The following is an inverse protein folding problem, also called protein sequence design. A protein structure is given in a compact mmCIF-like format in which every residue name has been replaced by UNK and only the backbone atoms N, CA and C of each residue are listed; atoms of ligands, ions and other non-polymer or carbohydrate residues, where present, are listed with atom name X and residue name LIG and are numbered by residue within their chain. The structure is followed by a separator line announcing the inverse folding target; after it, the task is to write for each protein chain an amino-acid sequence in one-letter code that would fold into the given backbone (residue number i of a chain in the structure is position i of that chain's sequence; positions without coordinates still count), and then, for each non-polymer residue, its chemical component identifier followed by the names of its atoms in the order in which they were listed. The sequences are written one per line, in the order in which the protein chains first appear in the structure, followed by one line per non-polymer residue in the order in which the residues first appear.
data_IF_456505155515
#
_entry.id   IF_456505155515
#
_cell.length_a   1.000
_cell.length_b   1.000
_cell.length_c   1.000
_cell.angle_alpha   90.00
_cell.angle_beta   90.00
_cell.angle_gamma   90.00
#
_symmetry.space_group_name_H-M   'P 1'
#
loop_
_entity.id
_entity.type
_entity.pdbx_description
1 polymer ?
#
# COMPACT_ATOMS: atom_id res chain seq x y z
N UNK A 1 -70.12 -144.83 -14.44
CA UNK A 1 -69.31 -143.85 -13.55
C UNK A 1 -68.27 -143.86 -14.86
N UNK A 2 -67.88 -143.83 -16.01
CA UNK A 2 -66.47 -143.22 -16.54
C UNK A 2 -67.28 -142.16 -17.55
N UNK A 3 -68.83 -142.49 -18.56
CA UNK A 3 -69.31 -141.52 -19.18
C UNK A 3 -69.39 -140.33 -18.24
N UNK A 4 -69.60 -140.17 -17.08
CA UNK A 4 -70.14 -139.04 -16.40
C UNK A 4 -68.58 -138.21 -16.45
N UNK A 5 -67.40 -139.11 -16.01
CA UNK A 5 -66.20 -138.36 -16.03
C UNK A 5 -65.36 -137.57 -17.18
N UNK A 6 -65.72 -138.32 -18.37
CA UNK A 6 -66.00 -137.81 -19.54
C UNK A 6 -66.12 -136.50 -20.04
N UNK A 7 -67.70 -136.58 -19.47
CA UNK A 7 -68.66 -135.21 -19.81
C UNK A 7 -67.96 -134.16 -18.78
N UNK A 8 -67.48 -134.48 -17.80
CA UNK A 8 -67.33 -133.56 -16.87
C UNK A 8 -65.45 -132.99 -17.33
N UNK A 9 -64.80 -133.79 -17.76
CA UNK A 9 -63.73 -133.52 -18.42
C UNK A 9 -63.93 -132.18 -19.73
N UNK A 10 -64.97 -132.72 -20.33
CA UNK A 10 -65.16 -132.02 -21.61
C UNK A 10 -66.15 -130.63 -21.50
N UNK A 11 -66.82 -130.70 -20.14
CA UNK A 11 -67.18 -129.44 -19.24
C UNK A 11 -66.20 -128.76 -18.87
N UNK A 12 -65.21 -128.97 -18.36
CA UNK A 12 -64.17 -128.56 -17.77
C UNK A 12 -63.01 -127.52 -18.98
N UNK A 13 -62.67 -128.80 -20.01
CA UNK A 13 -62.25 -128.19 -21.32
C UNK A 13 -62.31 -126.90 -21.87
N UNK A 14 -63.52 -126.94 -21.86
CA UNK A 14 -64.75 -125.65 -22.62
C UNK A 14 -64.53 -124.79 -21.95
N UNK A 15 -64.96 -124.89 -20.29
CA UNK A 15 -64.53 -123.59 -18.98
C UNK A 15 -63.26 -122.86 -19.27
N UNK A 16 -62.11 -123.99 -19.17
CA UNK A 16 -61.00 -123.67 -19.84
C UNK A 16 -60.46 -122.77 -20.67
N UNK A 17 -61.38 -122.74 -22.53
CA UNK A 17 -60.74 -122.49 -23.49
C UNK A 17 -61.49 -121.29 -23.34
N UNK A 18 -62.88 -120.86 -22.81
CA UNK A 18 -63.76 -119.78 -22.46
C UNK A 18 -62.98 -118.84 -21.65
N UNK A 19 -62.17 -119.51 -20.27
CA UNK A 19 -61.37 -118.44 -19.65
C UNK A 19 -59.88 -118.04 -20.12
N UNK A 20 -59.74 -118.88 -20.97
CA UNK A 20 -58.17 -118.47 -22.07
C UNK A 20 -58.64 -117.39 -22.63
N UNK A 21 -59.60 -117.54 -23.83
CA UNK A 21 -60.20 -116.23 -24.09
C UNK A 21 -60.36 -114.87 -23.77
N UNK A 22 -60.54 -115.15 -22.80
CA UNK A 22 -61.34 -114.22 -21.63
C UNK A 22 -59.74 -113.28 -21.22
N UNK A 23 -59.14 -114.25 -20.78
CA UNK A 23 -57.89 -113.75 -20.26
C UNK A 23 -56.98 -112.97 -21.55
N UNK A 24 -56.86 -113.74 -22.71
CA UNK A 24 -56.32 -113.21 -24.17
C UNK A 24 -57.16 -112.17 -24.42
N UNK A 25 -58.42 -111.61 -24.24
CA UNK A 25 -58.75 -110.45 -24.55
C UNK A 25 -58.31 -109.43 -23.92
N UNK A 26 -58.55 -109.38 -22.10
CA UNK A 26 -58.33 -108.67 -20.84
C UNK A 26 -56.49 -108.85 -21.12
N UNK A 27 -55.58 -109.26 -21.69
CA UNK A 27 -53.98 -109.04 -21.72
C UNK A 27 -53.76 -107.99 -23.03
N UNK A 28 -54.60 -108.27 -24.26
CA UNK A 28 -54.79 -107.26 -25.25
C UNK A 28 -55.76 -105.86 -25.26
N UNK A 29 -56.59 -105.53 -24.22
CA UNK A 29 -57.24 -104.64 -23.25
C UNK A 29 -56.47 -103.78 -23.11
N UNK A 30 -55.61 -104.46 -21.81
CA UNK A 30 -54.41 -104.01 -20.86
C UNK A 30 -53.60 -103.55 -21.54
N UNK A 31 -52.99 -104.58 -22.86
CA UNK A 31 -51.56 -104.21 -23.86
C UNK A 31 -52.01 -102.74 -24.39
N UNK A 32 -53.60 -102.74 -25.10
CA UNK A 32 -53.77 -101.34 -25.67
C UNK A 32 -53.77 -100.05 -24.98
N UNK A 33 -54.29 -100.03 -24.06
CA UNK A 33 -54.31 -99.06 -22.56
C UNK A 33 -53.11 -98.64 -22.01
N UNK A 34 -52.21 -99.81 -21.81
CA UNK A 34 -50.79 -99.54 -21.44
C UNK A 34 -50.00 -98.93 -22.57
N UNK A 35 -50.08 -98.84 -23.99
CA UNK A 35 -49.76 -97.88 -24.57
C UNK A 35 -50.10 -96.51 -25.40
N UNK A 36 -51.61 -96.42 -24.87
CA UNK A 36 -52.00 -95.02 -24.85
C UNK A 36 -51.72 -94.48 -24.05
N UNK A 37 -51.44 -95.01 -22.67
CA UNK A 37 -51.05 -94.29 -21.56
C UNK A 37 -49.54 -94.03 -21.47
N UNK A 38 -48.84 -94.82 -22.58
CA UNK A 38 -47.19 -94.07 -22.59
C UNK A 38 -46.84 -93.29 -23.72
N UNK A 39 -48.26 -93.53 -24.41
CA UNK A 39 -48.08 -92.30 -25.41
C UNK A 39 -48.34 -90.87 -24.97
N UNK A 40 -49.24 -90.96 -23.90
CA UNK A 40 -49.80 -89.32 -23.48
C UNK A 40 -48.73 -88.96 -22.23
N UNK A 41 -48.17 -90.16 -21.88
CA UNK A 41 -47.24 -89.07 -21.01
C UNK A 41 -45.95 -89.21 -21.65
N UNK A 42 -45.48 -89.80 -22.41
CA UNK A 42 -44.56 -89.28 -23.86
C UNK A 42 -44.83 -87.87 -24.30
N UNK A 43 -46.22 -87.14 -25.04
CA UNK A 43 -46.36 -85.96 -25.25
C UNK A 43 -46.30 -85.01 -24.36
N UNK A 44 -46.47 -85.33 -23.18
CA UNK A 44 -47.08 -84.84 -22.09
C UNK A 44 -45.19 -84.64 -21.78
N UNK A 45 -44.77 -85.05 -21.01
CA UNK A 45 -43.39 -85.39 -21.20
C UNK A 45 -42.44 -83.96 -22.13
N UNK A 46 -42.64 -84.53 -23.52
CA UNK A 46 -42.48 -83.79 -24.81
C UNK A 46 -42.76 -82.01 -24.67
N UNK A 47 -43.89 -81.89 -24.13
CA UNK A 47 -44.47 -80.39 -24.00
C UNK A 47 -44.02 -80.04 -22.65
N UNK A 48 -43.71 -80.72 -21.86
CA UNK A 48 -43.07 -79.95 -20.66
C UNK A 48 -41.76 -79.73 -20.81
N UNK A 49 -41.04 -80.62 -21.29
CA UNK A 49 -39.91 -80.06 -22.11
C UNK A 49 -39.81 -78.79 -22.86
N UNK A 50 -39.96 -79.02 -24.26
CA UNK A 50 -40.40 -77.58 -24.88
C UNK A 50 -40.47 -76.11 -24.46
N UNK A 51 -41.43 -76.58 -23.39
CA UNK A 51 -41.67 -74.77 -22.45
C UNK A 51 -40.98 -74.83 -21.68
N UNK A 52 -40.42 -75.79 -21.01
CA UNK A 52 -38.75 -75.23 -20.51
C UNK A 52 -37.61 -74.92 -21.36
N UNK A 53 -37.64 -75.15 -22.63
CA UNK A 53 -36.91 -74.75 -23.28
C UNK A 53 -37.20 -73.29 -23.77
N UNK A 54 -37.95 -73.01 -23.77
CA UNK A 54 -39.33 -71.64 -24.57
C UNK A 54 -38.90 -70.81 -23.16
N UNK A 55 -39.27 -70.96 -22.55
CA UNK A 55 -38.77 -70.22 -21.36
C UNK A 55 -37.75 -69.50 -20.57
N UNK A 56 -36.83 -71.24 -21.11
CA UNK A 56 -34.70 -70.96 -20.60
C UNK A 56 -34.54 -69.45 -21.81
N UNK A 57 -34.89 -69.95 -23.13
CA UNK A 57 -34.92 -68.97 -24.25
C UNK A 57 -35.20 -67.46 -24.18
N UNK A 58 -36.50 -66.95 -23.92
CA UNK A 58 -37.00 -65.68 -23.25
C UNK A 58 -36.26 -65.27 -21.75
N UNK A 59 -35.92 -65.92 -20.94
CA UNK A 59 -35.24 -65.68 -19.97
C UNK A 59 -33.91 -64.61 -20.58
N UNK A 60 -33.39 -65.79 -21.25
CA UNK A 60 -31.80 -65.24 -21.83
C UNK A 60 -32.00 -64.14 -22.59
N UNK A 61 -33.14 -63.99 -23.45
CA UNK A 61 -33.27 -62.79 -24.26
C UNK A 61 -33.33 -61.32 -23.36
N UNK A 62 -34.81 -61.38 -22.51
CA UNK A 62 -34.70 -60.51 -21.04
C UNK A 62 -33.54 -60.18 -20.89
N UNK A 63 -32.82 -61.40 -20.22
CA UNK A 63 -31.46 -60.98 -19.40
C UNK A 63 -30.62 -60.23 -20.38
N UNK A 64 -30.40 -60.40 -21.55
CA UNK A 64 -29.58 -59.47 -22.42
C UNK A 64 -30.11 -58.66 -22.96
N UNK A 65 -31.28 -58.22 -23.03
CA UNK A 65 -32.19 -56.94 -23.03
C UNK A 65 -32.10 -56.03 -21.79
N UNK A 66 -31.71 -56.60 -20.63
CA UNK A 66 -31.77 -56.15 -19.06
C UNK A 66 -30.07 -55.30 -19.39
N UNK A 67 -29.25 -56.34 -19.53
CA UNK A 67 -27.60 -55.81 -19.94
C UNK A 67 -27.44 -54.88 -21.12
N UNK A 68 -27.90 -55.08 -22.10
CA UNK A 68 -28.19 -53.77 -22.85
C UNK A 68 -28.77 -52.40 -22.20
N UNK A 69 -29.61 -52.21 -21.57
CA UNK A 69 -30.59 -51.63 -20.80
C UNK A 69 -29.53 -51.01 -20.05
N UNK A 70 -28.89 -51.29 -18.85
CA UNK A 70 -27.95 -51.17 -17.73
C UNK A 70 -26.66 -50.53 -18.61
N UNK A 71 -26.32 -51.11 -19.82
CA UNK A 71 -25.29 -50.34 -20.53
C UNK A 71 -25.66 -48.77 -20.97
N UNK A 72 -26.79 -48.98 -21.47
CA UNK A 72 -27.48 -47.58 -21.55
C UNK A 72 -27.42 -46.86 -20.32
N UNK A 73 -27.92 -47.26 -20.18
CA UNK A 73 -27.77 -46.56 -18.29
C UNK A 73 -26.78 -45.82 -18.03
N UNK A 74 -25.56 -46.70 -17.56
CA UNK A 74 -24.36 -46.26 -17.60
C UNK A 74 -23.37 -45.34 -18.59
N UNK A 75 -23.91 -45.43 -19.83
CA UNK A 75 -23.38 -44.22 -20.88
C UNK A 75 -24.09 -42.85 -20.28
N UNK A 76 -25.23 -42.62 -20.26
CA UNK A 76 -26.02 -41.73 -19.71
C UNK A 76 -26.12 -40.91 -18.20
N UNK A 77 -25.84 -42.14 -17.49
CA UNK A 77 -24.66 -41.57 -16.23
C UNK A 77 -23.64 -40.51 -16.15
N UNK A 78 -22.72 -41.39 -17.46
CA UNK A 78 -21.33 -40.68 -17.62
C UNK A 78 -21.48 -39.37 -18.41
N UNK A 79 -22.06 -39.16 -19.12
CA UNK A 79 -22.82 -38.21 -20.16
C UNK A 79 -23.51 -37.31 -18.54
N UNK A 80 -23.88 -37.63 -17.73
CA UNK A 80 -24.44 -36.29 -17.06
C UNK A 80 -23.38 -35.66 -16.45
N UNK A 81 -22.47 -37.10 -16.11
CA UNK A 81 -21.15 -36.40 -14.77
C UNK A 81 -20.34 -35.42 -15.65
N UNK A 82 -20.19 -35.65 -16.89
CA UNK A 82 -19.34 -34.86 -17.73
C UNK A 82 -20.03 -33.57 -17.67
N UNK A 83 -21.84 -33.58 -17.78
CA UNK A 83 -22.54 -32.23 -17.93
C UNK A 83 -22.32 -31.50 -16.97
N UNK A 84 -22.28 -32.47 -15.84
CA UNK A 84 -22.24 -31.42 -14.26
C UNK A 84 -20.86 -31.03 -14.25
N UNK A 85 -19.63 -31.62 -14.83
CA UNK A 85 -18.27 -30.63 -14.54
C UNK A 85 -18.11 -29.79 -15.30
N UNK A 86 -18.98 -29.79 -16.58
CA UNK A 86 -18.93 -28.36 -17.57
C UNK A 86 -19.41 -27.16 -16.82
N UNK A 87 -20.65 -27.53 -16.58
CA UNK A 87 -21.22 -26.71 -15.54
C UNK A 87 -20.90 -26.05 -14.69
N UNK A 88 -19.92 -27.05 -13.84
CA UNK A 88 -19.52 -26.39 -12.66
C UNK A 88 -18.17 -25.62 -13.07
N UNK A 89 -17.33 -25.70 -14.44
CA UNK A 89 -16.13 -25.29 -14.62
C UNK A 89 -16.46 -23.76 -15.20
N UNK A 90 -17.63 -24.07 -16.02
CA UNK A 90 -18.52 -22.43 -16.20
C UNK A 90 -18.59 -21.84 -15.17
N UNK A 91 -19.39 -22.71 -14.31
CA UNK A 91 -19.98 -21.52 -12.93
C UNK A 91 -18.50 -21.00 -12.21
N UNK A 92 -17.64 -21.93 -12.47
CA UNK A 92 -16.36 -21.53 -11.15
C UNK A 92 -15.43 -19.89 -12.04
N UNK A 93 -15.41 -19.95 -13.48
CA UNK A 93 -14.66 -19.77 -14.66
C UNK A 93 -15.83 -18.09 -14.81
N UNK A 94 -17.05 -17.87 -14.39
CA UNK A 94 -18.11 -16.91 -14.23
C UNK A 94 -17.53 -16.37 -12.98
N UNK A 95 -17.85 -16.85 -11.53
CA UNK A 95 -17.07 -16.95 -10.51
C UNK A 95 -15.82 -15.83 -10.44
N UNK A 96 -14.91 -16.17 -10.94
CA UNK A 96 -13.49 -16.05 -11.27
C UNK A 96 -13.53 -14.72 -12.15
N UNK A 97 -14.14 -14.69 -13.23
CA UNK A 97 -14.32 -13.24 -13.79
C UNK A 97 -15.18 -12.14 -13.14
N UNK A 98 -16.41 -12.58 -12.40
CA UNK A 98 -16.73 -11.78 -11.42
C UNK A 98 -15.80 -11.21 -10.19
N UNK A 99 -15.07 -11.92 -9.69
CA UNK A 99 -13.80 -11.44 -8.77
C UNK A 99 -12.67 -10.85 -9.48
N UNK A 100 -12.73 -10.89 -10.66
CA UNK A 100 -11.65 -10.52 -11.25
C UNK A 100 -12.07 -8.60 -11.89
N UNK A 101 -13.43 -8.97 -12.23
CA UNK A 101 -14.04 -7.15 -12.18
C UNK A 101 -14.07 -6.51 -11.27
N UNK A 102 -14.51 -7.26 -9.95
CA UNK A 102 -14.46 -6.34 -8.84
C UNK A 102 -13.04 -5.87 -8.30
N UNK A 103 -12.31 -6.65 -8.52
CA UNK A 103 -10.85 -6.20 -8.16
C UNK A 103 -10.46 -4.84 -8.88
N UNK A 104 -10.43 -5.14 -9.91
CA UNK A 104 -10.68 -3.65 -11.11
C UNK A 104 -11.07 -2.51 -10.62
N UNK A 105 -12.35 -3.43 -10.28
CA UNK A 105 -13.15 -1.65 -9.98
C UNK A 105 -13.04 -0.99 -8.44
N UNK A 106 -11.97 -1.58 -7.76
CA UNK A 106 -12.06 -1.43 -6.39
C UNK A 106 -10.45 -0.39 -7.37
N UNK A 107 -9.50 -1.20 -7.65
CA UNK A 107 -8.34 -0.85 -7.91
C UNK A 107 -8.86 0.28 -8.75
N UNK A 108 -9.42 0.87 -9.42
CA UNK A 108 -9.95 1.98 -10.52
C UNK A 108 -10.58 3.20 -9.49
N UNK A 109 -11.49 2.75 -8.51
CA UNK A 109 -11.65 3.59 -7.69
C UNK A 109 -10.64 4.52 -6.86
N UNK A 110 -9.74 3.42 -6.34
CA UNK A 110 -8.63 3.53 -5.19
C UNK A 110 -7.66 4.73 -6.58
N UNK A 111 -7.59 4.42 -7.70
CA UNK A 111 -6.79 4.94 -8.25
C UNK A 111 -7.55 6.64 -8.87
N UNK A 112 -8.18 6.50 -8.80
CA UNK A 112 -9.48 7.56 -9.03
C UNK A 112 -9.60 8.61 -8.05
N UNK A 113 -9.45 7.76 -6.43
CA UNK A 113 -9.52 8.77 -5.29
C UNK A 113 -8.18 9.66 -4.74
N UNK A 114 -6.96 8.77 -5.57
CA UNK A 114 -6.01 9.42 -5.59
C UNK A 114 -5.36 10.79 -6.18
N UNK A 115 -5.97 10.01 -7.77
CA UNK A 115 -6.16 11.30 -8.52
C UNK A 115 -6.69 12.80 -8.32
N UNK A 116 -8.07 12.07 -7.65
CA UNK A 116 -8.59 13.77 -6.97
C UNK A 116 -7.88 14.15 -5.61
N UNK A 117 -7.03 13.73 -4.88
CA UNK A 117 -6.80 13.83 -3.69
C UNK A 117 -5.13 14.85 -4.18
N UNK A 118 -4.65 14.43 -5.22
CA UNK A 118 -3.46 14.87 -5.79
C UNK A 118 -4.15 16.51 -7.04
N UNK A 119 -5.09 16.47 -7.60
CA UNK A 119 -5.82 17.53 -7.66
C UNK A 119 -6.45 18.94 -6.87
N UNK A 120 -7.02 17.90 -5.76
CA UNK A 120 -6.83 18.91 -4.45
C UNK A 120 -5.77 19.64 -3.87
N UNK A 121 -4.79 18.84 -4.32
CA UNK A 121 -2.93 19.62 -3.42
C UNK A 121 -2.58 20.50 -4.33
N UNK A 122 -3.09 19.88 -6.01
CA UNK A 122 -2.83 21.05 -6.79
C UNK A 122 -3.27 22.44 -6.61
N UNK A 123 -4.70 22.39 -6.74
CA UNK A 123 -6.08 23.49 -6.06
C UNK A 123 -5.54 24.35 -4.69
N UNK A 124 -5.00 23.89 -4.25
CA UNK A 124 -4.52 24.57 -2.97
C UNK A 124 -2.88 25.15 -3.46
N UNK A 125 -1.96 24.63 -3.82
CA UNK A 125 -0.84 25.12 -4.71
C UNK A 125 -0.86 26.29 -5.48
N UNK A 126 -2.12 26.24 -5.86
CA UNK A 126 -2.70 27.48 -7.14
C UNK A 126 -2.84 28.53 -6.44
N UNK A 127 -4.01 28.03 -5.12
CA UNK A 127 -4.50 29.71 -3.94
C UNK A 127 -2.89 30.08 -3.50
N UNK A 128 -2.35 29.32 -3.00
CA UNK A 128 -1.06 29.81 -2.34
C UNK A 128 -0.36 30.41 -3.38
N UNK A 129 0.30 29.92 -4.58
CA UNK A 129 0.76 30.70 -5.74
C UNK A 129 0.15 32.36 -6.16
N UNK A 130 -1.55 32.23 -6.33
CA UNK A 130 -2.19 33.76 -6.69
C UNK A 130 -1.64 34.63 -5.20
N UNK A 131 -1.93 33.57 -3.69
CA UNK A 131 -1.26 34.97 -2.69
C UNK A 131 -0.69 35.17 -3.01
N UNK A 132 0.78 34.32 -3.21
CA UNK A 132 1.72 35.40 -2.86
C UNK A 132 2.44 36.20 -3.75
N UNK A 133 1.71 36.02 -5.62
CA UNK A 133 2.31 36.97 -6.30
C UNK A 133 1.04 37.88 -6.37
N UNK A 134 0.24 37.86 -5.35
CA UNK A 134 -0.44 39.50 -5.18
C UNK A 134 0.18 40.19 -3.76
N UNK A 135 0.80 39.18 -2.88
CA UNK A 135 1.85 39.93 -2.02
C UNK A 135 3.10 40.61 -2.52
N UNK A 136 3.43 39.91 -3.60
CA UNK A 136 4.59 40.34 -4.30
C UNK A 136 4.52 41.43 -4.83
N UNK A 137 3.51 41.51 -5.79
CA UNK A 137 2.78 42.73 -6.76
C UNK A 137 2.98 44.17 -5.33
N UNK A 138 2.27 43.81 -4.37
CA UNK A 138 2.11 44.94 -3.61
C UNK A 138 4.03 45.29 -2.49
N UNK A 139 4.34 44.12 -2.57
CA UNK A 139 5.61 44.71 -2.28
C UNK A 139 6.83 45.35 -3.02
N UNK A 140 6.19 45.22 -3.89
CA UNK A 140 7.20 45.41 -5.34
C UNK A 140 6.72 47.25 -5.52
N UNK A 141 5.73 47.40 -5.71
CA UNK A 141 4.78 48.53 -5.48
C UNK A 141 5.25 49.77 -4.28
N UNK A 142 5.06 48.50 -3.09
CA UNK A 142 5.89 49.75 -2.04
C UNK A 142 7.30 49.80 -2.04
N UNK A 143 8.20 49.09 -2.65
CA UNK A 143 9.75 48.86 -2.84
C UNK A 143 9.40 50.58 -4.06
N UNK A 144 9.17 50.44 -4.77
CA UNK A 144 9.02 51.66 -5.70
C UNK A 144 8.85 53.25 -5.40
N UNK A 145 7.72 52.78 -4.31
CA UNK A 145 6.78 54.35 -3.56
C UNK A 145 8.15 54.54 -2.48
N UNK A 146 9.26 53.79 -2.30
CA UNK A 146 9.76 54.12 -1.28
C UNK A 146 11.26 54.42 -1.80
N UNK A 147 11.54 53.91 -2.97
CA UNK A 147 12.92 54.30 -3.98
C UNK A 147 12.54 55.92 -4.40
N UNK A 148 11.39 56.13 -4.72
CA UNK A 148 10.97 57.46 -5.16
C UNK A 148 10.83 58.54 -3.97
N UNK A 149 10.38 58.54 -2.93
CA UNK A 149 11.07 58.96 -1.99
C UNK A 149 12.02 59.35 -1.33
N UNK A 150 13.01 57.98 -1.88
CA UNK A 150 14.64 58.50 -1.52
C UNK A 150 14.64 59.52 -2.13
N UNK A 151 14.84 59.35 -3.61
CA UNK A 151 15.18 59.91 -4.51
C UNK A 151 14.97 61.63 -4.03
N UNK A 152 13.78 61.91 -3.95
CA UNK A 152 13.32 63.62 -3.70
C UNK A 152 13.95 63.73 -2.42
N UNK A 153 14.31 62.95 -0.99
CA UNK A 153 14.61 63.15 -0.08
C UNK A 153 16.65 63.79 -0.37
N UNK A 154 16.67 62.63 -0.82
CA UNK A 154 18.33 62.77 -1.32
C UNK A 154 18.29 64.33 -2.43
N UNK A 155 17.93 64.55 -3.35
CA UNK A 155 17.52 66.10 -3.69
C UNK A 155 17.52 66.94 -3.23
N UNK A 156 16.30 66.89 -1.67
CA UNK A 156 16.21 67.80 -1.00
C UNK A 156 17.76 68.07 -0.43
N UNK A 157 18.37 66.62 0.70
CA UNK A 157 19.68 67.25 1.25
C UNK A 157 20.61 67.88 -0.05
N UNK A 158 20.79 67.50 -1.35
CA UNK A 158 21.87 68.06 -2.28
C UNK A 158 21.92 69.77 -2.22
N UNK A 159 20.36 70.23 -2.19
CA UNK A 159 19.93 71.35 -2.28
C UNK A 159 19.91 72.12 -1.46
N UNK A 160 19.75 71.67 0.28
CA UNK A 160 20.53 72.20 1.52
C UNK A 160 22.13 72.13 1.97
N UNK A 161 22.62 71.26 1.33
CA UNK A 161 24.35 71.27 1.15
C UNK A 161 24.44 72.19 0.11
N UNK A 162 24.33 72.56 -0.79
CA UNK A 162 24.46 73.57 -1.59
C UNK A 162 24.26 74.91 -0.96
N UNK A 163 22.74 75.20 -0.33
CA UNK A 163 22.51 76.62 0.15
C UNK A 163 23.69 76.74 1.41
N UNK A 164 23.99 75.64 1.99
CA UNK A 164 25.01 75.53 3.38
C UNK A 164 26.23 76.35 2.48
N UNK A 165 27.08 75.55 1.48
CA UNK A 165 27.83 75.89 0.85
C UNK A 165 28.06 77.31 0.51
N UNK A 166 26.49 77.47 -0.36
CA UNK A 166 26.82 78.93 -0.55
C UNK A 166 27.05 80.26 0.34
N UNK A 167 26.33 80.16 1.42
CA UNK A 167 26.65 80.85 3.12
C UNK A 167 27.60 80.96 3.13
N UNK A 168 28.42 79.74 3.63
CA UNK A 168 29.97 79.43 3.81
C UNK A 168 31.11 80.19 3.17
N UNK A 169 30.37 80.62 1.87
CA UNK A 169 31.32 81.10 1.42
C UNK A 169 31.07 82.46 0.55
N UNK A 170 29.91 82.80 0.95
CA UNK A 170 29.22 84.18 1.18
C UNK A 170 29.84 84.57 3.06
N UNK A 171 30.14 83.96 3.57
CA UNK A 171 30.56 83.77 5.32
C UNK A 171 32.19 84.08 5.12
N UNK A 172 32.68 83.36 4.15
CA UNK A 172 34.56 83.70 4.09
C UNK A 172 34.69 84.75 3.41
N UNK A 173 33.54 85.20 1.91
CA UNK A 173 33.70 86.35 1.27
C UNK A 173 33.84 87.61 2.55
N UNK A 174 32.82 87.66 3.03
CA UNK A 174 32.39 88.86 4.05
C UNK A 174 33.39 89.31 5.12
N UNK A 175 33.90 87.68 5.54
CA UNK A 175 35.44 87.60 6.65
C UNK A 175 36.63 88.45 5.88
N UNK A 176 36.77 88.10 4.81
CA UNK A 176 37.62 88.37 4.02
C UNK A 176 37.63 89.89 3.45
N UNK A 177 36.42 90.61 3.42
CA UNK A 177 36.22 92.10 3.43
C UNK A 177 36.30 92.80 4.67
N UNK A 178 36.10 91.90 5.46
CA UNK A 178 36.22 92.44 6.89
C UNK A 178 37.64 92.77 6.64
N UNK A 179 38.25 91.86 6.67
CA UNK A 179 39.52 91.67 6.91
C UNK A 179 40.77 92.33 6.47
N UNK A 180 39.94 92.94 4.96
CA UNK A 180 40.67 93.74 3.86
C UNK A 180 40.50 95.40 4.56
N UNK A 181 39.50 95.23 5.05
CA UNK A 181 38.82 96.30 6.19
C UNK A 181 39.22 96.86 6.95
N UNK A 182 39.56 96.35 7.91
CA UNK A 182 40.80 96.44 8.95
C UNK A 182 41.98 95.39 9.16
N UNK A 183 42.88 96.22 9.60
CA UNK A 183 44.38 95.68 9.35
C UNK A 183 45.12 94.85 10.87
N UNK A 184 44.35 94.55 11.82
CA UNK A 184 44.64 94.20 12.61
C UNK A 184 43.70 93.58 13.82
N UNK A 185 44.80 92.06 14.16
CA UNK A 185 44.07 91.07 15.24
C UNK A 185 44.19 89.65 14.81
N UNK A 186 44.58 88.84 14.45
CA UNK A 186 44.43 87.47 14.57
C UNK A 186 44.07 86.96 16.12
N UNK A 187 43.10 85.68 16.49
CA UNK A 187 43.21 85.52 17.28
C UNK A 187 44.27 83.99 17.58
N UNK A 188 45.11 83.51 18.62
CA UNK A 188 45.81 82.52 18.90
C UNK A 188 44.77 81.25 19.85
N UNK A 189 44.54 80.20 19.39
CA UNK A 189 44.10 79.36 19.68
C UNK A 189 45.03 78.66 21.21
N UNK A 190 44.08 78.44 22.46
CA UNK A 190 44.60 78.09 23.65
C UNK A 190 43.53 76.72 23.96
N UNK A 191 44.76 75.76 24.08
CA UNK A 191 44.57 74.58 24.42
C UNK A 191 43.80 74.22 25.99
N UNK A 192 42.63 72.82 26.75
CA UNK A 192 42.77 72.88 27.84
C UNK A 192 43.93 71.76 28.24
N UNK A 193 43.99 71.30 29.56
CA UNK A 193 44.76 70.71 29.96
C UNK A 193 44.35 69.16 30.56
N UNK A 194 45.35 67.87 30.53
CA UNK A 194 44.76 66.69 31.82
C UNK A 194 44.89 67.03 33.52
N UNK A 195 43.73 66.19 34.01
CA UNK A 195 43.79 65.65 34.95
C UNK A 195 43.55 64.52 35.36
N UNK A 196 44.09 63.83 36.21
CA UNK A 196 44.62 62.55 36.21
C UNK A 196 44.11 61.97 37.56
N UNK A 197 43.11 60.35 37.38
CA UNK A 197 42.93 59.29 38.37
C UNK A 197 42.33 59.15 39.56
N UNK A 198 41.66 58.13 39.79
CA UNK A 198 41.51 57.10 40.80
C UNK A 198 40.45 56.40 41.26
N UNK A 199 40.74 55.37 41.28
CA UNK A 199 40.13 54.03 41.26
C UNK A 199 39.11 53.35 42.42
N UNK A 200 38.03 52.23 41.90
CA UNK A 200 37.84 51.34 42.61
C UNK A 200 37.25 51.29 43.78
N UNK A 201 36.01 51.27 44.29
CA UNK A 201 35.24 50.68 45.49
C UNK A 201 34.57 49.16 45.20
N UNK A 202 35.01 47.96 45.47
CA UNK A 202 33.88 47.07 45.77
C UNK A 202 32.84 46.99 47.23
N UNK A 203 31.52 46.20 47.08
CA UNK A 203 30.75 45.68 48.00
C UNK A 203 29.65 45.89 47.15
N UNK A 204 28.91 44.49 47.54
CA UNK A 204 28.78 43.82 47.56
C UNK A 204 27.55 42.57 47.31
N UNK A 205 28.32 41.04 47.72
CA UNK A 205 27.58 39.85 46.98
C UNK A 205 25.59 40.12 48.10
N UNK A 206 24.71 39.73 47.37
CA UNK A 206 23.28 39.45 47.88
C UNK A 206 22.45 39.68 46.72
N UNK A 207 22.02 38.52 46.07
CA UNK A 207 20.99 37.46 46.29
C UNK A 207 21.08 36.46 44.91
N UNK A 208 21.83 35.09 45.17
CA UNK A 208 21.14 34.01 44.36
C UNK A 208 19.55 34.12 44.24
N UNK A 209 18.89 34.41 43.39
CA UNK A 209 17.97 33.88 43.41
C UNK A 209 18.29 33.20 41.26
N UNK A 210 17.91 31.45 41.82
CA UNK A 210 18.09 30.30 40.93
C UNK A 210 17.19 30.62 39.61
N UNK A 211 17.79 31.28 38.74
CA UNK A 211 16.85 31.75 37.33
C UNK A 211 17.48 31.47 36.63
N UNK A 212 17.05 30.37 35.48
CA UNK A 212 17.61 29.76 34.32
C UNK A 212 18.47 31.03 33.22
N UNK A 213 19.46 30.83 32.66
CA UNK A 213 19.94 31.85 31.79
C UNK A 213 19.90 32.06 30.35
N UNK A 214 18.21 31.45 30.33
CA UNK A 214 17.56 31.80 28.68
C UNK A 214 16.32 33.22 29.32
N UNK A 215 17.24 33.83 28.09
CA UNK A 215 16.67 35.74 28.27
C UNK A 215 16.05 36.50 29.65
N UNK A 216 17.46 36.57 30.00
CA UNK A 216 17.65 37.53 31.11
C UNK A 216 18.14 39.20 30.56
N UNK A 217 16.73 39.51 30.62
CA UNK A 217 16.92 41.08 30.64
C UNK A 217 16.93 42.13 31.96
N UNK A 218 18.14 42.61 32.07
CA UNK A 218 18.58 43.65 32.83
C UNK A 218 17.65 44.60 32.87
N UNK A 219 16.72 44.98 33.57
CA UNK A 219 16.28 46.02 33.24
C UNK A 219 17.02 47.99 33.65
N UNK A 220 18.47 47.31 33.58
CA UNK A 220 19.52 48.39 33.23
C UNK A 220 20.14 48.41 31.55
N UNK A 221 19.34 47.54 31.42
CA UNK A 221 20.32 47.41 30.09
C UNK A 221 19.54 48.17 29.29
N UNK A 222 18.15 48.63 29.74
CA UNK A 222 16.84 49.21 28.53
C UNK A 222 17.34 50.44 28.61
N UNK A 223 17.37 51.45 27.33
CA UNK A 223 17.65 52.80 27.32
C UNK A 223 16.26 53.37 27.82
N UNK A 224 16.30 54.70 28.72
CA UNK A 224 15.50 55.33 29.37
C UNK A 224 15.12 56.16 28.33
N UNK A 225 13.64 56.47 27.69
CA UNK A 225 13.72 57.18 26.66
C UNK A 225 11.98 58.09 27.44
N UNK A 226 12.79 58.86 27.33
CA UNK A 226 11.55 60.24 27.98
C UNK A 226 11.05 60.67 26.40
N UNK A 227 10.24 60.37 25.97
CA UNK A 227 9.53 60.74 25.46
C UNK A 227 7.55 60.59 25.37
N UNK A 228 7.04 61.86 25.36
CA UNK A 228 5.49 61.50 24.70
C UNK A 228 4.97 61.05 23.61
N UNK A 229 4.49 59.83 23.41
CA UNK A 229 3.68 59.60 22.18
C UNK A 229 2.73 61.22 21.59
N UNK A 230 3.06 61.23 20.24
CA UNK A 230 1.59 61.40 19.85
C UNK A 230 0.74 61.38 19.33
N UNK A 231 0.52 59.84 19.35
CA UNK A 231 -0.31 59.15 18.52
C UNK A 231 -1.40 58.09 19.44
N UNK A 232 -2.77 57.80 19.24
CA UNK A 232 -2.97 56.84 20.78
C UNK A 232 -2.85 55.31 20.45
N UNK A 233 -2.06 55.12 19.95
CA UNK A 233 -1.52 52.83 19.31
C UNK A 233 -0.37 52.75 19.75
N UNK A 234 0.43 53.94 20.33
CA UNK A 234 2.25 53.00 20.40
C UNK A 234 2.28 53.87 21.36
N UNK A 235 1.86 53.23 23.51
CA UNK A 235 2.79 52.68 24.03
C UNK A 235 4.04 52.25 24.29
N UNK A 236 5.08 52.10 24.38
CA UNK A 236 5.78 51.66 24.34
C UNK A 236 6.65 50.68 25.66
N UNK A 237 5.53 51.05 26.65
CA UNK A 237 5.87 50.36 27.82
C UNK A 237 5.34 49.45 27.44
N UNK A 238 3.82 49.22 26.95
CA UNK A 238 3.12 48.28 26.58
C UNK A 238 3.37 47.52 25.79
N UNK A 239 4.09 47.93 24.40
CA UNK A 239 4.99 46.98 23.60
C UNK A 239 5.93 46.29 24.32
N UNK A 240 7.22 46.78 25.35
CA UNK A 240 7.67 45.99 26.33
C UNK A 240 7.21 45.18 26.47
N UNK A 241 6.16 45.36 27.40
CA UNK A 241 5.59 44.34 28.36
C UNK A 241 4.73 43.05 27.54
N UNK A 242 4.46 43.46 26.04
CA UNK A 242 4.25 42.32 25.15
C UNK A 242 4.94 41.74 24.51
N UNK A 243 6.29 42.41 24.22
CA UNK A 243 7.30 41.73 23.60
C UNK A 243 7.99 40.21 24.94
N UNK A 244 8.17 41.18 25.92
CA UNK A 244 8.49 40.45 27.25
C UNK A 244 7.73 39.45 27.69
N UNK A 245 6.43 39.35 27.67
CA UNK A 245 4.72 38.32 27.63
C UNK A 245 5.19 37.36 26.65
N UNK A 246 5.24 37.51 25.04
CA UNK A 246 6.05 36.46 24.38
C UNK A 246 7.22 35.95 24.34
N UNK A 247 8.48 36.50 24.85
CA UNK A 247 9.62 35.91 25.42
C UNK A 247 9.57 35.24 27.13
N UNK A 248 7.96 35.38 27.33
CA UNK A 248 8.02 34.32 28.33
C UNK A 248 7.31 33.08 28.40
N UNK A 249 6.49 33.31 27.35
CA UNK A 249 5.83 32.53 26.67
C UNK A 249 5.67 31.44 25.49
N UNK A 250 7.19 31.63 24.80
CA UNK A 250 7.63 31.24 23.50
C UNK A 250 7.68 29.72 23.95
N UNK A 251 7.68 28.69 23.03
CA UNK A 251 7.72 27.26 23.02
C UNK A 251 9.52 26.95 23.37
N UNK A 252 10.21 26.24 24.29
CA UNK A 252 11.15 26.14 24.65
C UNK A 252 12.34 25.16 23.67
N UNK A 253 11.06 24.72 22.64
CA UNK A 253 11.39 23.72 21.68
C UNK A 253 12.09 23.77 20.42
N UNK A 254 11.80 25.57 20.22
CA UNK A 254 12.41 26.22 19.24
C UNK A 254 13.41 27.01 19.52
N UNK A 255 14.24 26.84 20.86
CA UNK A 255 14.99 28.10 21.06
C UNK A 255 16.55 26.86 20.80
N UNK A 256 17.69 28.01 20.04
CA UNK A 256 18.77 27.32 19.96
C UNK A 256 19.58 26.64 21.34
N UNK A 257 19.80 24.98 20.79
CA UNK A 257 20.29 24.54 22.35
C UNK A 257 21.39 25.09 22.88
N UNK A 258 22.07 26.17 21.70
CA UNK A 258 23.65 26.81 22.25
C UNK A 258 23.57 27.70 23.49
N UNK A 259 22.61 27.81 23.75
CA UNK A 259 22.16 28.89 25.20
C UNK A 259 21.15 28.29 25.86
N UNK A 260 20.64 27.04 25.66
CA UNK A 260 20.10 26.18 26.42
C UNK A 260 21.13 24.79 27.57
N UNK A 261 22.38 25.33 26.92
CA UNK A 261 23.02 23.98 27.74
C UNK A 261 24.12 24.99 28.74
N UNK A 262 23.59 24.44 30.15
CA UNK A 262 24.10 24.38 31.29
C UNK A 262 25.49 24.32 31.36
N UNK A 263 26.76 24.44 30.84
CA UNK A 263 27.70 24.13 30.68
C UNK A 263 29.27 25.38 30.74
N UNK A 264 29.22 25.45 31.83
CA UNK A 264 30.47 26.40 31.78
C UNK A 264 31.58 26.23 31.04
N UNK A 265 31.71 27.56 30.31
CA UNK A 265 32.98 27.35 29.24
C UNK A 265 34.63 27.07 30.06
N UNK A 266 34.75 26.05 29.95
CA UNK A 266 36.60 26.56 30.47
C UNK A 266 37.56 25.95 29.27
N UNK A 267 38.59 26.20 28.92
CA UNK A 267 39.39 26.37 27.74
C UNK A 267 39.73 24.88 27.63
N UNK A 268 40.34 24.38 26.04
CA UNK A 268 40.61 23.57 25.71
C UNK A 268 42.16 22.92 26.09
N UNK A 269 42.67 21.51 26.39
CA UNK A 269 43.41 20.75 25.37
C UNK A 269 43.11 19.53 25.75
N UNK A 270 43.51 18.70 24.40
CA UNK A 270 43.98 17.17 24.07
C UNK A 270 44.38 15.56 24.89
N UNK A 271 44.17 14.60 24.45
CA UNK A 271 44.19 13.25 24.46
C UNK A 271 43.63 12.81 25.11
N UNK A 272 43.54 11.49 24.79
CA UNK A 272 43.14 10.10 25.23
C UNK A 272 41.91 8.78 25.32
N UNK A 273 41.78 8.50 24.46
CA UNK A 273 41.26 7.12 24.47
C UNK A 273 41.53 5.95 25.61
N UNK A 274 41.32 4.77 26.07
CA UNK A 274 39.74 4.35 26.36
C UNK A 274 39.24 3.36 27.26
N UNK A 275 38.12 2.49 27.18
CA UNK A 275 37.63 1.83 28.01
C UNK A 275 36.85 1.86 29.16
N UNK A 276 35.69 1.42 29.15
CA UNK A 276 35.14 0.43 29.56
C UNK A 276 33.71 0.80 30.78
N UNK A 277 32.50 0.05 29.87
CA UNK A 277 31.69 -1.19 30.72
C UNK A 277 31.08 -0.21 31.67
N UNK A 278 29.16 0.24 31.14
CA UNK A 278 27.82 -0.36 31.50
C UNK A 278 26.37 0.29 31.90
N UNK A 279 25.52 0.38 31.15
CA UNK A 279 24.29 0.73 31.58
C UNK A 279 23.48 2.41 31.29
N UNK A 280 23.02 1.93 29.94
CA UNK A 280 21.41 2.67 30.30
C UNK A 280 21.57 4.69 29.60
N UNK A 281 21.03 4.22 28.47
CA UNK A 281 20.02 5.53 27.79
C UNK A 281 20.95 6.75 27.18
N UNK A 282 20.73 6.91 26.27
CA UNK A 282 20.09 7.74 25.24
C UNK A 282 21.10 9.38 25.07
N UNK A 283 21.58 9.01 23.55
CA UNK A 283 21.99 9.83 22.72
C UNK A 283 22.12 9.34 21.29
N UNK A 284 22.14 10.12 20.29
CA UNK A 284 21.75 11.43 20.36
C UNK A 284 20.18 11.83 18.99
N UNK A 285 19.53 12.69 19.20
CA UNK A 285 18.29 12.70 17.98
C UNK A 285 18.42 14.04 16.77
N UNK A 286 19.68 13.43 16.24
CA UNK A 286 19.58 14.51 15.22
C UNK A 286 20.03 13.76 14.01
N UNK A 287 20.33 12.57 13.82
CA UNK A 287 20.41 11.31 12.78
C UNK A 287 18.63 10.95 12.04
N UNK A 288 17.83 11.12 12.90
CA UNK A 288 16.45 10.53 13.20
C UNK A 288 16.19 11.00 11.62
N UNK A 289 16.01 12.35 11.38
CA UNK A 289 15.20 12.77 9.83
C UNK A 289 15.60 12.29 8.59
N UNK A 290 16.77 12.21 8.43
CA UNK A 290 17.94 11.68 7.25
C UNK A 290 17.43 10.21 7.27
N UNK A 291 17.66 9.52 8.08
CA UNK A 291 17.65 7.83 8.31
C UNK A 291 15.83 7.25 8.34
N UNK A 292 15.12 8.19 8.54
CA UNK A 292 13.84 7.76 8.15
C UNK A 292 13.17 8.11 6.52
N UNK A 293 13.59 9.15 6.40
CA UNK A 293 13.88 9.76 4.70
C UNK A 293 14.19 8.74 3.82
N UNK A 294 15.34 7.81 4.44
CA UNK A 294 16.38 7.09 3.82
C UNK A 294 15.64 5.68 3.73
N UNK A 295 15.13 5.45 4.85
CA UNK A 295 14.05 4.49 5.19
C UNK A 295 12.83 4.58 4.49
N UNK A 296 11.97 5.85 4.22
CA UNK A 296 10.83 5.64 3.20
C UNK A 296 11.27 5.37 1.56
N UNK A 297 12.32 6.11 1.39
CA UNK A 297 13.24 5.96 0.06
C UNK A 297 13.31 4.37 -0.65
N UNK A 298 13.83 3.46 0.86
CA UNK A 298 14.18 1.94 1.02
C UNK A 298 12.69 1.46 0.23
N UNK A 299 11.90 1.68 1.56
CA UNK A 299 10.03 0.69 0.98
C UNK A 299 9.62 0.94 -0.03
N UNK A 300 9.62 2.40 -0.58
CA UNK A 300 9.64 2.79 -2.42
C UNK A 300 10.02 1.59 -3.09
N UNK A 301 11.46 1.62 -3.02
CA UNK A 301 12.04 1.09 -4.41
C UNK A 301 11.84 -0.74 -4.03
N UNK A 302 11.93 -1.14 -2.52
CA UNK A 302 11.27 -2.52 -2.10
C UNK A 302 9.85 -2.83 -3.13
N UNK A 303 9.18 -2.03 -3.08
CA UNK A 303 7.54 -1.92 -3.07
C UNK A 303 7.67 -2.34 -5.05
N UNK A 304 8.16 -1.32 -5.39
CA UNK A 304 8.44 -1.02 -6.73
C UNK A 304 9.09 -2.30 -7.71
N UNK A 305 10.37 -2.51 -6.68
CA UNK A 305 10.79 -4.38 -7.17
C UNK A 305 10.29 -5.55 -7.07
N UNK A 306 9.23 -5.39 -6.12
CA UNK A 306 7.96 -6.74 -5.79
C UNK A 306 7.18 -6.04 -6.91
N UNK A 307 6.72 -5.09 -7.32
CA UNK A 307 5.87 -5.15 -8.62
C UNK A 307 6.72 -5.81 -9.79
N UNK A 308 7.45 -4.92 -10.05
CA UNK A 308 8.43 -5.90 -11.57
C UNK A 308 8.63 -7.43 -11.06
N UNK A 309 9.11 -7.90 -10.22
CA UNK A 309 8.79 -9.17 -9.82
C UNK A 309 7.42 -9.90 -10.17
N UNK A 310 6.51 -9.43 -9.64
CA UNK A 310 5.10 -9.99 -10.00
C UNK A 310 4.98 -9.87 -11.79
N UNK A 311 5.48 -8.74 -12.41
CA UNK A 311 5.02 -8.25 -14.17
C UNK A 311 5.82 -9.69 -14.88
N UNK A 312 7.19 -9.79 -13.24
CA UNK A 312 8.09 -10.84 -14.27
C UNK A 312 7.22 -12.25 -14.09
N UNK A 313 6.76 -12.59 -13.10
CA UNK A 313 6.32 -14.10 -13.09
C UNK A 313 4.53 -13.98 -14.43
N UNK A 314 4.17 -13.02 -14.51
CA UNK A 314 2.57 -12.38 -14.97
C UNK A 314 3.34 -12.37 -16.85
N UNK A 315 4.71 -11.72 -17.08
CA UNK A 315 5.39 -11.63 -18.45
C UNK A 315 5.58 -13.34 -18.70
N UNK A 316 6.27 -13.99 -17.55
CA UNK A 316 6.63 -15.49 -17.97
C UNK A 316 5.91 -16.44 -18.37
N UNK A 317 4.68 -15.99 -17.67
CA UNK A 317 3.31 -16.98 -18.03
C UNK A 317 2.64 -16.84 -19.34
N UNK A 318 2.55 -15.45 -19.71
CA UNK A 318 1.93 -14.97 -20.99
C UNK A 318 3.03 -15.37 -21.71
N UNK A 319 4.12 -15.44 -21.78
CA UNK A 319 5.15 -15.87 -23.50
C UNK A 319 5.23 -17.67 -23.12
N UNK A 320 4.74 -18.30 -22.17
CA UNK A 320 4.56 -19.59 -21.73
C UNK A 320 2.87 -19.85 -22.97
N UNK A 321 2.20 -19.51 -22.36
CA UNK A 321 0.72 -19.11 -23.22
C UNK A 321 0.61 -19.21 -24.43
N UNK A 322 1.40 -18.30 -25.05
CA UNK A 322 1.31 -17.58 -26.10
C UNK A 322 1.01 -18.21 -27.49
N UNK A 323 0.03 -17.82 -28.17
CA UNK A 323 -0.32 -18.95 -29.17
C UNK A 323 0.21 -19.05 -30.96
N UNK A 324 1.31 -17.69 -30.72
CA UNK A 324 1.78 -17.53 -31.83
C UNK A 324 3.57 -17.10 -31.56
N UNK A 325 4.29 -17.79 -32.94
CA UNK A 325 5.79 -17.72 -32.30
C UNK A 325 6.44 -16.00 -32.42
N UNK A 326 5.84 -15.03 -33.25
CA UNK A 326 5.64 -13.66 -33.32
C UNK A 326 5.61 -13.14 -31.79
N UNK A 327 3.92 -13.39 -31.18
CA UNK A 327 3.40 -12.41 -29.92
C UNK A 327 4.60 -13.52 -28.82
N UNK A 328 4.99 -14.26 -29.03
CA UNK A 328 6.31 -15.07 -27.92
C UNK A 328 7.31 -14.15 -28.10
N UNK A 329 8.20 -13.84 -29.10
CA UNK A 329 9.46 -13.03 -29.25
C UNK A 329 8.95 -11.67 -29.08
N UNK A 330 8.10 -11.27 -28.86
CA UNK A 330 7.52 -9.40 -28.97
C UNK A 330 7.53 -9.75 -27.66
N UNK A 331 6.44 -10.68 -26.65
CA UNK A 331 6.74 -10.86 -24.61
C UNK A 331 8.18 -11.22 -24.34
N UNK A 332 8.56 -12.01 -25.07
CA UNK A 332 10.14 -12.46 -24.29
C UNK A 332 10.94 -10.67 -24.84
N UNK A 333 11.48 -9.95 -25.55
CA UNK A 333 11.68 -8.77 -25.88
C UNK A 333 11.46 -7.81 -24.67
N UNK A 334 9.89 -7.87 -24.32
CA UNK A 334 9.20 -7.18 -23.11
C UNK A 334 10.16 -7.81 -22.03
N UNK A 335 10.02 -9.36 -21.48
CA UNK A 335 10.71 -9.66 -20.56
C UNK A 335 11.81 -9.47 -20.23
N UNK A 336 13.02 -9.51 -21.56
CA UNK A 336 14.16 -8.79 -20.98
C UNK A 336 14.18 -7.21 -20.67
N UNK A 337 13.68 -6.62 -21.20
CA UNK A 337 13.60 -5.18 -21.05
C UNK A 337 13.26 -4.86 -19.60
N UNK A 338 12.58 -5.88 -18.44
CA UNK A 338 11.81 -5.92 -17.76
C UNK A 338 12.98 -6.67 -16.22
N UNK A 339 13.73 -7.25 -17.20
CA UNK A 339 15.11 -7.66 -15.80
C UNK A 339 15.67 -7.01 -16.02
N UNK A 340 16.21 -6.22 -17.16
CA UNK A 340 17.30 -5.32 -17.08
C UNK A 340 16.20 -4.07 -16.23
N UNK A 341 15.47 -3.40 -16.08
CA UNK A 341 15.01 -2.83 -14.92
C UNK A 341 15.04 -3.10 -13.45
N UNK A 342 14.63 -4.30 -13.60
CA UNK A 342 14.82 -5.15 -12.15
C UNK A 342 16.18 -4.91 -11.38
N UNK A 343 17.67 -5.82 -12.07
CA UNK A 343 18.52 -5.43 -11.85
C UNK A 343 19.18 -4.50 -11.78
N UNK A 344 18.70 -3.14 -12.78
CA UNK A 344 19.26 -1.59 -12.28
C UNK A 344 18.56 -1.34 -10.91
N UNK A 345 17.31 -1.73 -10.79
CA UNK A 345 16.62 -1.44 -9.35
C UNK A 345 17.12 -2.16 -8.27
N UNK A 346 17.55 -3.45 -8.42
CA UNK A 346 18.30 -4.42 -7.39
C UNK A 346 19.25 -3.31 -6.95
N UNK A 347 20.59 -2.90 -8.12
CA UNK A 347 21.47 -2.41 -7.59
C UNK A 347 21.18 -0.77 -7.17
N UNK A 348 19.97 0.02 -7.27
CA UNK A 348 19.22 1.11 -6.83
C UNK A 348 19.47 0.83 -5.44
N UNK A 349 18.79 -0.63 -5.17
CA UNK A 349 18.08 -0.73 -3.10
C UNK A 349 19.37 -1.22 -2.51
N UNK A 350 20.59 -1.61 -3.41
CA UNK A 350 21.77 -2.22 -2.93
C UNK A 350 22.68 -0.92 -2.57
N UNK A 351 22.88 0.46 -3.59
CA UNK A 351 23.46 1.88 -2.64
C UNK A 351 22.35 2.20 -1.65
N UNK A 352 21.32 2.40 -1.80
CA UNK A 352 20.83 2.76 -0.35
C UNK A 352 20.61 1.85 0.65
N UNK A 353 20.78 0.72 0.72
CA UNK A 353 20.88 -0.39 1.86
C UNK A 353 22.47 0.03 2.17
N UNK A 354 23.33 0.65 2.00
CA UNK A 354 24.87 0.63 1.65
C UNK A 354 25.18 1.97 2.48
N UNK A 355 24.62 2.92 1.75
CA UNK A 355 24.66 3.90 2.54
C UNK A 355 23.90 4.54 3.62
N UNK A 356 22.44 3.89 4.17
CA UNK A 356 22.08 3.54 5.38
C UNK A 356 22.88 2.63 6.43
N UNK A 357 23.83 1.95 5.81
CA UNK A 357 24.98 1.29 7.31
C UNK A 357 25.96 2.25 7.24
N UNK A 358 26.35 3.26 6.64
CA UNK A 358 27.34 4.31 6.38
C UNK A 358 27.19 5.98 7.59
N UNK A 359 25.75 6.03 6.86
CA UNK A 359 24.86 6.75 8.03
C UNK A 359 24.73 6.40 9.18
#
# INVERSE_FOLDING_TARGET
AIFSALKNLQEKMNLLELERLQAEENVKHLSRETADYKKVLSEQMQHKEHDKTEVSKKNQELASQLAAAESRCRLLEKQLDYMRKMIQQAENEKSHLLEKQGSLERDRLLDQSHVQSKLEKLDMLEKEYSRLTTMQSIAEKKMKDLEQKLQEEEHARKLVQEKAAELQTGLETNRLLIQAASPLLSPKARKPRKKTKQPDKKRSLTNQLTTQPHYRLSLGDVPFVAGKSTSPSHSVGANVQHVLHLMKQHTKALCNSRVVSDTPLAKPVSTGHPASKSRKSSLPKESSSSQEELSEVLLTLQDEFGQMSFDHQQLSKLVQEAPTIAVREDLERELEALVRKMEAKADQISKVRRHRLQV
#
